data_IF_710482556777
#
_entry.id   IF_710482556777
#
_cell.length_a   1.000
_cell.length_b   1.000
_cell.length_c   1.000
_cell.angle_alpha   90.00
_cell.angle_beta   90.00
_cell.angle_gamma   90.00
#
_symmetry.space_group_name_H-M   'P 1'
#
loop_
_entity.id
_entity.type
_entity.pdbx_description
1 polymer ?
#
# COMPACT_ATOMS: atom_id res chain seq x y z
N UNK A 1 11.57 -4.09 4.84
CA UNK A 1 10.99 -4.17 3.68
C UNK A 1 10.13 -3.56 3.00
N UNK A 2 9.16 -3.25 3.45
CA UNK A 2 7.57 -2.56 3.31
C UNK A 2 8.36 -1.15 2.18
N UNK A 3 9.34 -0.41 2.84
CA UNK A 3 9.77 1.01 2.72
C UNK A 3 9.97 1.05 0.90
N UNK A 4 10.48 -0.50 0.45
CA UNK A 4 10.80 -0.82 -1.06
C UNK A 4 9.73 -1.28 -2.19
N UNK A 5 8.68 -1.28 -1.23
CA UNK A 5 7.07 -2.44 -1.79
C UNK A 5 6.33 -1.08 -2.36
N UNK A 6 5.84 -1.43 -3.88
CA UNK A 6 4.64 -1.43 -4.40
C UNK A 6 3.37 -1.14 -2.83
N UNK A 7 2.88 -0.39 -2.36
CA UNK A 7 1.49 -0.60 -0.92
C UNK A 7 0.64 -0.53 -1.93
N UNK A 8 -0.21 -1.48 -1.70
CA UNK A 8 -2.18 -1.30 -2.44
C UNK A 8 -2.54 -1.39 -1.36
N UNK A 9 -3.54 -0.73 -0.98
CA UNK A 9 -4.37 -1.00 0.07
C UNK A 9 -6.06 -1.47 -0.25
N UNK A 10 -6.82 -1.97 0.30
CA UNK A 10 -8.36 -1.97 0.62
C UNK A 10 -9.02 -0.50 0.63
N UNK A 11 -8.80 0.03 2.02
CA UNK A 11 -9.35 1.40 2.36
C UNK A 11 -7.86 2.30 2.90
N UNK A 12 -8.14 3.89 2.55
CA UNK A 12 -6.57 4.13 2.43
C UNK A 12 -6.68 5.07 4.23
N UNK A 13 -7.64 5.19 4.71
CA UNK A 13 -8.22 5.74 6.12
C UNK A 13 -8.12 4.52 7.08
N UNK A 14 -8.87 3.52 6.69
CA UNK A 14 -8.34 2.57 7.63
C UNK A 14 -7.00 1.95 7.64
N UNK A 15 -6.18 1.62 6.64
CA UNK A 15 -5.16 1.56 6.41
C UNK A 15 -4.09 1.93 7.52
N UNK A 16 -4.47 3.34 7.35
CA UNK A 16 -3.70 4.76 7.47
C UNK A 16 -3.80 4.55 9.24
N UNK A 17 -4.84 4.15 9.91
CA UNK A 17 -5.71 3.97 11.34
C UNK A 17 -5.15 2.85 12.41
N UNK A 18 -4.91 1.90 11.14
CA UNK A 18 -4.18 0.05 11.59
C UNK A 18 -2.34 0.41 11.43
N UNK A 19 -2.03 0.95 11.11
CA UNK A 19 -0.29 1.46 10.48
C UNK A 19 0.38 1.07 11.90
N UNK A 20 -0.22 0.13 12.88
CA UNK A 20 0.87 -0.45 13.86
C UNK A 20 1.62 -1.37 13.03
N UNK A 21 0.71 -2.11 12.44
CA UNK A 21 1.16 -3.71 12.29
C UNK A 21 2.09 -4.20 11.44
N UNK A 22 2.19 -3.53 10.32
CA UNK A 22 3.22 -3.94 9.14
C UNK A 22 3.07 -2.81 8.17
N UNK A 23 2.94 -1.64 8.56
CA UNK A 23 3.45 -0.16 7.83
C UNK A 23 3.90 0.78 8.55
N UNK A 24 5.32 0.60 9.72
CA UNK A 24 5.88 1.68 10.53
C UNK A 24 5.35 3.03 10.46
N UNK A 25 4.06 3.59 9.29
CA UNK A 25 4.15 4.53 9.59
C UNK A 25 3.95 5.84 10.97
N UNK A 26 3.84 5.11 12.34
CA UNK A 26 4.18 5.93 13.94
C UNK A 26 5.41 5.86 13.84
N UNK A 27 6.55 5.18 13.41
CA UNK A 27 8.06 5.00 13.53
C UNK A 27 8.68 6.45 12.30
N UNK A 28 7.69 6.61 11.52
CA UNK A 28 8.15 7.43 10.50
C UNK A 28 9.12 7.11 9.49
N UNK A 29 8.91 5.81 9.14
CA UNK A 29 9.95 4.79 7.78
C UNK A 29 9.30 4.84 6.86
N UNK A 30 7.68 4.99 7.34
CA UNK A 30 6.81 4.84 5.46
C UNK A 30 5.47 6.16 6.33
N UNK A 31 5.28 6.57 5.27
CA UNK A 31 4.33 7.63 5.40
C UNK A 31 3.10 7.31 4.25
N UNK A 32 1.96 8.29 4.33
CA UNK A 32 0.90 8.19 3.02
C UNK A 32 1.40 7.87 2.04
N UNK A 33 2.38 8.65 1.61
CA UNK A 33 2.87 9.06 0.25
C UNK A 33 3.61 7.32 -0.52
N UNK A 34 4.00 6.45 0.45
CA UNK A 34 4.30 5.19 0.04
C UNK A 34 3.08 4.34 -0.29
N UNK A 35 1.39 4.64 -0.09
CA UNK A 35 0.43 3.69 -0.18
C UNK A 35 0.11 4.53 -1.87
N UNK A 36 0.55 3.32 -2.70
CA UNK A 36 0.58 3.75 -4.25
C UNK A 36 -0.76 3.51 -4.75
N UNK A 37 -1.61 3.14 -4.34
CA UNK A 37 -2.95 3.09 -5.03
C UNK A 37 -4.03 1.71 -3.94
N UNK A 38 -5.42 2.17 -3.87
CA UNK A 38 -6.48 1.75 -3.62
C UNK A 38 -6.59 0.65 -4.65
N UNK A 39 -7.28 -0.60 -4.17
CA UNK A 39 -7.69 -1.98 -4.60
C UNK A 39 -8.37 -1.59 -5.85
N UNK A 40 -9.40 -0.67 -5.76
CA UNK A 40 -10.18 -0.31 -6.35
C UNK A 40 -9.55 0.73 -7.67
N UNK A 41 -9.04 1.20 -7.27
CA UNK A 41 -8.27 2.04 -8.80
C UNK A 41 -7.27 0.71 -9.79
N UNK A 42 -6.80 -0.40 -8.76
CA UNK A 42 -5.90 -1.18 -9.55
C UNK A 42 -7.17 -2.29 -10.48
N UNK A 43 -8.35 -2.36 -10.15
CA UNK A 43 -9.18 -3.24 -10.76
C UNK A 43 -9.70 -2.57 -11.85
N UNK A 44 -9.91 -1.02 -11.48
CA UNK A 44 -10.48 -0.25 -12.68
C UNK A 44 -9.84 0.10 -13.54
N UNK A 45 -8.26 -0.51 -13.69
CA UNK A 45 -7.69 0.10 -14.65
C UNK A 45 -7.26 1.46 -14.37
N UNK A 46 -7.49 2.80 -13.52
CA UNK A 46 -6.87 3.82 -13.02
C UNK A 46 -5.38 4.25 -12.90
N UNK A 47 -4.92 2.78 -12.17
CA UNK A 47 -3.39 2.79 -11.75
C UNK A 47 -2.56 1.04 -11.77
N UNK A 48 -1.99 0.94 -12.85
CA UNK A 48 -1.73 -0.17 -13.28
C UNK A 48 -1.18 -1.14 -11.96
N UNK A 49 -1.14 -2.41 -12.08
CA UNK A 49 -0.74 -3.19 -10.61
C UNK A 49 0.71 -3.53 -10.88
N UNK A 50 1.32 -4.49 -11.18
CA UNK A 50 2.49 -5.03 -11.37
C UNK A 50 2.61 -4.78 -12.24
N UNK A 51 4.21 -3.81 -12.90
CA UNK A 51 4.28 -4.04 -13.95
C UNK A 51 5.71 -4.13 -14.42
N UNK A 52 6.46 -4.71 -13.64
CA UNK A 52 7.45 -5.83 -13.92
C UNK A 52 7.86 -6.89 -12.92
N UNK A 53 8.74 -7.64 -13.13
CA UNK A 53 8.92 -9.50 -12.12
C UNK A 53 9.49 -9.30 -10.91
N UNK A 54 10.64 -7.79 -11.11
CA UNK A 54 11.50 -7.19 -10.32
C UNK A 54 10.82 -6.66 -8.98
N UNK A 55 9.20 -6.07 -9.23
CA UNK A 55 8.56 -5.23 -8.36
C UNK A 55 8.51 -5.92 -7.32
N UNK A 56 8.77 -5.21 -6.07
CA UNK A 56 7.94 -5.82 -4.72
C UNK A 56 6.55 -5.74 -4.49
N UNK A 57 5.54 -6.03 -4.31
CA UNK A 57 4.29 -5.55 -3.98
C UNK A 57 3.84 -6.25 -2.80
N UNK A 58 3.10 -5.24 -2.23
CA UNK A 58 2.63 -5.69 -0.99
C UNK A 58 0.67 -5.19 -1.07
N UNK A 59 0.08 -6.22 -0.55
CA UNK A 59 -1.78 -5.98 -0.51
C UNK A 59 -1.78 -5.81 0.63
N UNK A 60 -2.60 -4.94 1.34
CA UNK A 60 -3.20 -4.63 2.96
C UNK A 60 -4.30 -4.57 2.62
N UNK A 61 -5.19 -5.35 3.59
CA UNK A 61 -6.46 -5.53 3.71
C UNK A 61 -6.50 -5.18 5.13
N UNK A 62 -7.65 -4.63 5.60
CA UNK A 62 -8.58 -3.76 6.88
C UNK A 62 -9.63 -4.14 6.96
N UNK A 63 -10.69 -4.22 6.28
CA UNK A 63 -11.96 -4.87 5.91
C UNK A 63 -12.95 -3.83 6.16
#
# INVERSE_FOLDING_TARGET
MVAKAKVVVDQREAALAEAGDIIPIKQGFITERHIYAKLGEVVSGAKPGRISDEEITVFKSVG
#
